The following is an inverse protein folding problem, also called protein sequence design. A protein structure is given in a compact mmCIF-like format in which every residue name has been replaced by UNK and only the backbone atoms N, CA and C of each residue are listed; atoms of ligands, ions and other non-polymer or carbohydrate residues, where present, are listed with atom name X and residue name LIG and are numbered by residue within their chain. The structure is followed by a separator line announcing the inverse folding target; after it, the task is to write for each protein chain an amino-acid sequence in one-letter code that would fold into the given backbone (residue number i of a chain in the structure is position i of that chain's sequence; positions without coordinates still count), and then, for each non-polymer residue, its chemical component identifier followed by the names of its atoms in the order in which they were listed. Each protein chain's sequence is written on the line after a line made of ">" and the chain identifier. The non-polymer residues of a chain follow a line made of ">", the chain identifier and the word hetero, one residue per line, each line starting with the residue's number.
data_IF_148714822179
#
_entry.id   IF_148714822179
#
_cell.length_a   1.000
_cell.length_b   1.000
_cell.length_c   1.000
_cell.angle_alpha   90.00
_cell.angle_beta   90.00
_cell.angle_gamma   90.00
#
_symmetry.space_group_name_H-M   'P 1'
#
loop_
_entity.id
_entity.type
_entity.pdbx_description
1 polymer ?
#
# COMPACT_ATOMS: atom_id res chain seq x y z
N UNK A 1 11.26 14.58 -0.84
CA UNK A 1 10.68 12.82 -0.78
C UNK A 1 10.70 12.51 0.58
N UNK A 2 11.55 11.97 0.83
CA UNK A 2 12.11 11.20 2.15
C UNK A 2 11.22 11.72 3.34
N UNK A 3 11.77 12.78 3.54
CA UNK A 3 10.69 13.70 4.73
C UNK A 3 9.45 13.54 4.65
N UNK A 4 8.90 14.19 3.60
CA UNK A 4 7.24 14.23 3.53
C UNK A 4 6.71 12.59 3.68
N UNK A 5 7.61 11.70 2.96
CA UNK A 5 7.20 10.02 3.10
C UNK A 5 7.24 9.69 5.07
N UNK A 6 8.10 10.19 5.49
CA UNK A 6 8.17 9.73 6.67
C UNK A 6 7.19 10.05 7.77
N UNK A 7 6.70 11.52 7.71
CA UNK A 7 5.10 12.09 7.87
C UNK A 7 4.18 11.09 8.05
N UNK A 8 4.07 11.10 6.37
CA UNK A 8 2.78 10.20 5.81
C UNK A 8 3.18 8.66 6.34
N UNK A 9 4.14 7.99 6.53
CA UNK A 9 3.95 6.29 7.54
C UNK A 9 3.96 6.50 8.97
N UNK A 10 4.37 7.86 9.59
CA UNK A 10 3.75 7.97 10.74
C UNK A 10 2.47 8.50 11.29
N UNK A 11 1.69 9.33 9.98
CA UNK A 11 0.45 9.78 10.41
C UNK A 11 -0.35 7.92 9.75
N UNK A 12 0.15 7.03 9.48
CA UNK A 12 -0.51 5.97 9.26
C UNK A 12 -0.04 4.84 10.26
N UNK A 13 0.68 5.12 11.18
CA UNK A 13 0.86 4.66 12.87
C UNK A 13 2.23 3.17 12.38
N UNK A 14 2.85 3.39 11.65
CA UNK A 14 3.80 3.29 10.97
C UNK A 14 5.31 3.58 12.47
N UNK A 15 5.57 2.64 12.97
CA UNK A 15 7.25 2.84 13.52
C UNK A 15 8.00 3.02 12.41
N UNK A 16 8.78 4.38 12.20
CA UNK A 16 9.09 4.74 11.34
C UNK A 16 10.78 4.66 11.44
N UNK A 17 11.67 4.52 11.19
CA UNK A 17 13.08 4.70 10.92
C UNK A 17 13.40 5.29 10.03
N UNK A 18 13.90 6.62 9.82
CA UNK A 18 13.99 7.41 8.92
C UNK A 18 15.79 7.84 8.91
N UNK A 19 16.45 8.53 7.87
CA UNK A 19 17.73 8.85 7.55
C UNK A 19 17.65 9.99 5.94
N UNK A 20 18.37 10.95 6.59
CA UNK A 20 18.35 12.07 5.32
C UNK A 20 19.76 12.62 4.95
N UNK A 21 20.57 11.87 3.91
CA UNK A 21 21.98 13.09 3.19
C UNK A 21 22.78 12.22 3.89
N UNK A 22 22.46 10.32 4.22
CA UNK A 22 23.63 9.36 4.76
C UNK A 22 24.40 9.41 3.66
N UNK A 23 25.68 9.25 4.78
CA UNK A 23 26.82 8.32 4.53
C UNK A 23 26.96 6.81 4.28
N UNK A 24 27.72 5.91 3.59
CA UNK A 24 27.69 4.69 3.55
C UNK A 24 27.60 4.03 4.55
N UNK A 25 27.90 4.52 5.82
CA UNK A 25 28.10 3.98 7.01
C UNK A 25 27.10 4.38 7.90
N UNK A 26 26.38 5.61 7.55
CA UNK A 26 24.91 5.80 8.48
C UNK A 26 24.08 5.02 7.49
N UNK A 27 23.86 4.90 6.32
CA UNK A 27 22.70 3.96 5.40
C UNK A 27 22.65 2.68 6.08
N UNK A 28 24.21 2.17 6.17
CA UNK A 28 24.18 0.67 6.71
C UNK A 28 24.08 0.59 7.77
N UNK A 29 23.83 1.70 9.54
CA UNK A 29 23.63 1.59 10.05
C UNK A 29 22.06 1.68 10.53
N UNK A 30 21.47 2.62 9.75
CA UNK A 30 20.02 3.04 9.69
C UNK A 30 19.38 2.11 8.92
N UNK A 31 19.83 0.90 7.77
CA UNK A 31 19.61 -0.30 7.48
C UNK A 31 19.56 -1.47 8.47
N UNK A 32 20.19 -1.66 9.48
CA UNK A 32 20.26 -2.34 10.33
C UNK A 32 19.28 -2.06 11.37
N UNK A 33 19.07 -0.72 11.74
CA UNK A 33 18.10 -0.28 13.27
C UNK A 33 16.84 -0.72 12.46
N UNK A 34 16.57 -0.41 11.10
CA UNK A 34 15.12 -1.22 10.17
C UNK A 34 15.32 -2.43 10.52
N UNK A 35 16.23 -3.15 10.11
CA UNK A 35 16.02 -4.92 10.09
C UNK A 35 15.92 -5.15 11.56
N UNK A 36 16.03 -4.44 12.64
CA UNK A 36 15.63 -4.70 13.98
C UNK A 36 14.12 -4.92 14.30
N UNK A 37 13.57 -3.80 13.94
CA UNK A 37 11.91 -3.52 13.80
C UNK A 37 11.41 -4.23 13.28
N UNK A 38 11.74 -4.39 11.84
CA UNK A 38 10.72 -5.25 11.26
C UNK A 38 10.32 -7.14 11.64
N UNK A 39 11.73 -7.59 12.92
CA UNK A 39 10.98 -8.37 12.86
C UNK A 39 9.96 -8.83 13.68
N UNK A 40 9.03 -9.61 13.38
CA UNK A 40 7.57 -10.10 13.42
C UNK A 40 6.54 -8.76 13.38
N UNK A 41 7.17 -7.63 12.02
CA UNK A 41 5.93 -6.81 12.05
C UNK A 41 5.60 -7.52 11.03
N UNK A 42 3.83 -7.03 11.01
CA UNK A 42 3.05 -7.73 9.79
C UNK A 42 3.10 -7.11 8.35
N UNK A 43 4.19 -5.91 8.01
CA UNK A 43 3.79 -5.17 7.01
C UNK A 43 5.57 -4.40 7.21
N UNK A 44 6.48 -4.74 6.53
CA UNK A 44 7.88 -4.26 6.28
C UNK A 44 7.57 -3.03 4.96
N UNK A 45 7.77 -1.81 5.74
CA UNK A 45 7.73 -0.68 4.13
C UNK A 45 9.24 -0.09 3.83
N UNK A 46 9.94 0.12 2.85
CA UNK A 46 10.93 0.55 2.75
C UNK A 46 11.01 1.66 1.39
N UNK A 47 11.50 3.03 1.78
CA UNK A 47 11.21 3.75 0.95
C UNK A 47 12.59 4.57 0.94
N UNK A 48 12.85 4.78 -0.21
CA UNK A 48 13.86 5.02 -0.99
C UNK A 48 13.99 6.31 -2.23
N UNK A 49 14.20 7.41 -2.13
CA UNK A 49 14.55 8.88 -2.83
C UNK A 49 15.90 8.86 -2.96
N UNK A 50 16.61 9.38 -3.62
CA UNK A 50 17.81 10.05 -4.56
C UNK A 50 18.19 9.04 -5.68
N UNK A 51 19.85 9.34 -5.98
CA UNK A 51 20.64 8.62 -7.08
C UNK A 51 20.37 6.99 -6.46
N UNK A 52 20.13 6.24 -7.35
CA UNK A 52 20.78 4.99 -8.13
C UNK A 52 20.77 4.74 -9.29
N UNK A 53 21.55 3.49 -9.11
CA UNK A 53 22.03 3.29 -10.25
C UNK A 53 22.12 1.52 -10.46
N UNK A 54 22.36 1.22 -11.68
CA UNK A 54 21.86 -0.02 -12.18
C UNK A 54 23.75 -0.96 -12.65
N UNK A 55 24.34 -1.58 -12.26
CA UNK A 55 25.37 -2.32 -13.44
C UNK A 55 25.08 -4.19 -13.21
N UNK A 56 25.08 -4.42 -13.96
CA UNK A 56 24.85 -6.03 -14.53
C UNK A 56 23.67 -6.66 -14.12
N UNK A 57 22.85 -5.78 -14.26
CA UNK A 57 20.79 -6.33 -13.53
C UNK A 57 21.11 -6.26 -12.32
N UNK A 58 21.80 -5.42 -11.30
CA UNK A 58 21.75 -5.50 -9.80
C UNK A 58 21.84 -3.99 -9.49
N UNK A 59 21.10 -3.26 -8.73
CA UNK A 59 20.59 -2.00 -8.21
C UNK A 59 20.97 -1.87 -7.23
N UNK A 60 21.82 -0.32 -6.83
CA UNK A 60 22.33 -0.03 -5.63
C UNK A 60 21.79 1.61 -5.56
N UNK A 61 21.65 1.61 -4.37
CA UNK A 61 21.74 2.83 -3.48
C UNK A 61 22.83 3.35 -3.52
N UNK A 62 22.88 5.00 -3.59
CA UNK A 62 23.97 5.88 -3.66
C UNK A 62 23.89 6.60 -2.27
N UNK A 63 24.61 6.58 -1.30
CA UNK A 63 24.95 7.51 -0.34
C UNK A 63 25.50 8.92 -1.13
N UNK A 64 25.32 9.97 0.30
CA UNK A 64 25.88 11.59 -0.16
C UNK A 64 27.50 11.08 -0.45
N UNK A 65 28.29 10.24 0.03
CA UNK A 65 29.94 10.41 0.07
C UNK A 65 30.05 9.89 -1.02
N UNK A 66 29.23 8.44 -1.46
CA UNK A 66 30.26 7.84 -2.56
C UNK A 66 30.33 8.22 -3.57
N UNK A 67 32.03 7.56 -3.59
CA UNK A 67 33.10 8.22 -4.62
C UNK A 67 33.16 7.46 -5.93
N UNK A 68 32.77 7.45 -6.95
CA UNK A 68 32.83 6.44 -8.23
C UNK A 68 33.33 6.75 -8.58
N UNK A 69 34.75 5.88 -8.52
CA UNK A 69 36.00 6.14 -9.63
C UNK A 69 36.07 4.80 -10.52
N UNK A 70 35.33 3.56 -10.11
CA UNK A 70 35.52 2.20 -11.13
C UNK A 70 33.69 1.43 -10.58
N UNK A 71 34.08 0.16 -11.16
CA UNK A 71 33.02 -0.65 -11.02
C UNK A 71 33.48 -1.61 -9.48
N UNK A 72 34.76 -1.77 -9.23
CA UNK A 72 34.79 -2.21 -7.95
C UNK A 72 34.81 -1.30 -6.76
N UNK A 73 34.54 0.17 -6.99
CA UNK A 73 34.30 0.67 -5.72
C UNK A 73 32.68 0.56 -5.81
N UNK A 74 32.17 0.46 -6.39
CA UNK A 74 30.49 0.13 -5.75
C UNK A 74 30.37 -0.57 -4.31
N UNK A 75 31.50 -2.24 -4.28
CA UNK A 75 30.74 -2.89 -3.29
C UNK A 75 31.70 -1.85 -1.73
N UNK A 76 32.06 -1.28 -1.79
CA UNK A 76 33.15 -0.05 -0.92
C UNK A 76 31.61 0.75 -0.79
N UNK A 77 31.25 2.01 -1.99
CA UNK A 77 30.95 3.02 -2.11
C UNK A 77 29.27 2.78 -1.98
N UNK A 78 28.34 1.59 -2.68
CA UNK A 78 27.11 1.92 -2.98
C UNK A 78 26.07 0.56 -1.79
N UNK A 79 25.24 0.93 -2.03
CA UNK A 79 24.40 0.15 -1.28
C UNK A 79 23.64 -1.08 -2.14
N UNK A 80 23.79 -2.25 -2.34
CA UNK A 80 22.89 -3.22 -3.27
C UNK A 80 21.43 -3.26 -2.59
N UNK A 81 20.51 -2.72 -3.51
CA UNK A 81 18.68 -3.09 -2.91
C UNK A 81 18.63 -4.30 -2.50
N UNK A 82 19.36 -5.23 -3.11
CA UNK A 82 18.84 -6.92 -2.25
C UNK A 82 19.45 -6.60 -1.10
N UNK A 83 20.55 -6.41 -0.46
CA UNK A 83 20.75 -6.26 0.65
C UNK A 83 19.76 -5.65 1.86
N UNK A 84 19.04 -4.44 0.97
CA UNK A 84 17.12 -4.50 1.92
C UNK A 84 17.05 -5.15 1.37
N UNK A 85 16.24 -5.83 0.55
CA UNK A 85 15.06 -6.84 0.65
C UNK A 85 15.56 -8.15 1.41
N UNK A 86 16.63 -8.55 1.65
CA UNK A 86 17.57 -9.66 2.32
C UNK A 86 17.01 -9.63 3.97
N UNK A 87 17.38 -7.83 4.65
CA UNK A 87 16.80 -7.74 5.57
C UNK A 87 15.33 -7.70 6.06
N UNK A 88 14.46 -7.76 4.60
CA UNK A 88 13.44 -7.63 5.34
C UNK A 88 12.25 -9.22 4.88
N UNK A 89 13.04 -10.02 4.71
CA UNK A 89 12.65 -11.41 3.68
C UNK A 89 12.53 -12.60 4.70
N UNK A 90 12.89 -12.24 6.30
CA UNK A 90 13.02 -13.44 7.41
C UNK A 90 11.90 -14.22 8.13
N UNK A 91 10.78 -12.61 8.17
CA UNK A 91 10.20 -12.86 9.41
C UNK A 91 8.77 -12.20 8.81
N UNK A 92 8.69 -11.27 8.32
CA UNK A 92 7.60 -10.31 7.38
C UNK A 92 6.49 -10.80 6.62
N UNK A 93 5.71 -11.26 7.37
CA UNK A 93 4.48 -11.50 5.81
C UNK A 93 4.50 -10.60 4.42
N UNK A 94 4.35 -9.41 4.30
CA UNK A 94 3.89 -8.29 4.12
C UNK A 94 5.18 -7.27 3.72
N UNK A 95 5.52 -7.09 2.36
CA UNK A 95 6.86 -6.20 1.94
C UNK A 95 6.50 -5.16 1.21
N UNK A 96 7.20 -3.90 1.38
CA UNK A 96 6.45 -2.63 0.54
C UNK A 96 7.87 -2.21 -0.04
N UNK A 97 8.48 -2.22 -1.15
CA UNK A 97 9.15 -1.56 -1.76
C UNK A 97 9.03 -0.37 -2.58
N UNK A 98 9.39 0.83 -2.30
CA UNK A 98 9.19 1.89 -3.28
C UNK A 98 10.96 3.01 -3.24
N UNK A 99 10.66 2.58 -5.07
CA UNK A 99 11.91 2.60 -5.45
C UNK A 99 12.01 4.77 -5.98
N UNK A 100 12.08 5.96 -5.49
CA UNK A 100 12.38 6.82 -6.03
C UNK A 100 13.69 7.31 -6.83
N UNK A 101 14.45 6.94 -7.17
CA UNK A 101 15.65 6.42 -7.59
C UNK A 101 16.02 6.73 -9.23
N UNK A 102 16.40 6.96 -9.91
CA UNK A 102 17.09 6.68 -11.37
C UNK A 102 16.71 7.72 -12.06
N UNK A 103 18.13 8.66 -11.39
CA UNK A 103 18.34 9.87 -11.84
C UNK A 103 20.28 9.90 -12.42
N UNK A 104 19.97 9.49 -13.90
CA UNK A 104 21.08 9.10 -14.38
C UNK A 104 21.87 8.16 -13.67
N UNK A 105 23.19 7.90 -14.09
CA UNK A 105 24.28 6.70 -13.93
C UNK A 105 25.26 7.80 -14.14
N UNK A 106 25.48 8.11 -12.55
CA UNK A 106 27.33 8.73 -13.38
C UNK A 106 28.60 8.11 -12.76
N UNK A 107 28.42 6.70 -12.90
CA UNK A 107 29.45 5.62 -13.05
C UNK A 107 28.99 5.16 -14.60
N UNK A 108 28.04 5.67 -15.29
CA UNK A 108 28.07 5.55 -16.80
C UNK A 108 28.68 6.41 -17.14
N UNK A 109 28.77 8.16 -16.80
CA UNK A 109 29.80 8.81 -16.94
C UNK A 109 31.25 9.11 -17.24
N UNK A 110 31.57 8.59 -15.65
CA UNK A 110 32.83 8.27 -15.21
C UNK A 110 33.33 7.03 -15.93
N UNK A 111 33.19 6.13 -16.45
CA UNK A 111 33.27 4.53 -17.31
C UNK A 111 33.84 4.80 -18.57
N UNK A 112 32.82 5.83 -18.91
CA UNK A 112 32.57 6.44 -20.63
C UNK A 112 33.91 7.19 -20.83
N UNK A 113 34.71 7.23 -19.20
CA UNK A 113 36.11 8.76 -19.62
C UNK A 113 37.17 7.31 -19.53
N UNK A 114 36.96 6.70 -18.48
CA UNK A 114 38.44 5.86 -17.69
C UNK A 114 38.41 4.25 -18.07
N UNK A 115 37.36 3.94 -19.46
CA UNK A 115 37.43 2.77 -20.10
C UNK A 115 36.66 1.42 -19.22
N UNK A 116 36.11 0.65 -20.14
CA UNK A 116 35.85 -1.22 -20.49
C UNK A 116 34.51 -1.22 -19.74
N UNK A 117 34.05 -0.78 -18.80
CA UNK A 117 32.82 -1.10 -18.12
C UNK A 117 31.83 -1.57 -18.96
N UNK A 118 31.07 -2.83 -19.35
CA UNK A 118 30.03 -2.94 -20.25
C UNK A 118 28.81 -3.62 -19.28
N UNK A 119 28.09 -2.76 -19.08
CA UNK A 119 26.65 -3.42 -18.45
C UNK A 119 26.10 -2.28 -17.75
N UNK A 120 26.96 -0.91 -17.55
CA UNK A 120 25.95 0.75 -16.43
C UNK A 120 25.10 0.89 -17.43
N UNK A 121 23.52 0.84 -16.88
CA UNK A 121 22.62 1.24 -17.48
C UNK A 121 22.15 2.49 -16.69
N UNK A 122 21.61 3.71 -17.93
CA UNK A 122 20.44 4.46 -16.75
C UNK A 122 19.32 4.02 -16.67
N UNK A 123 18.89 4.24 -15.56
CA UNK A 123 17.47 3.92 -14.62
C UNK A 123 18.18 2.49 -13.79
N UNK A 124 16.96 1.78 -13.14
CA UNK A 124 17.25 0.46 -12.04
C UNK A 124 16.76 -0.62 -12.91
N UNK A 125 17.13 -1.55 -13.03
CA UNK A 125 16.95 -3.12 -13.36
C UNK A 125 15.60 -3.16 -12.42
N UNK A 126 14.86 -4.14 -13.26
CA UNK A 126 14.00 -4.74 -12.81
C UNK A 126 14.26 -5.81 -11.78
N UNK A 127 13.53 -5.97 -10.50
CA UNK A 127 13.57 -6.71 -9.45
C UNK A 127 12.52 -8.02 -9.44
N UNK A 128 13.27 -9.15 -9.90
CA UNK A 128 12.47 -10.33 -10.28
C UNK A 128 11.85 -10.67 -8.70
N UNK A 129 10.95 -11.16 -9.29
CA UNK A 129 9.78 -12.12 -7.18
C UNK A 129 10.37 -13.50 -7.61
N UNK A 130 11.23 -13.79 -7.55
CA UNK A 130 12.19 -15.18 -6.83
C UNK A 130 10.51 -16.29 -6.38
N UNK A 131 10.44 -17.54 -6.55
CA UNK A 131 9.48 -18.58 -5.75
C UNK A 131 10.06 -18.40 -4.24
N UNK A 132 10.10 -17.48 -3.49
CA UNK A 132 10.49 -17.18 -1.65
C UNK A 132 10.14 -15.61 -1.48
N UNK A 133 9.45 -15.03 -2.43
CA UNK A 133 9.54 -13.85 -2.06
C UNK A 133 7.81 -13.36 -2.05
N UNK A 134 7.09 -14.65 -1.90
CA UNK A 134 5.55 -14.22 -1.45
C UNK A 134 5.06 -13.21 -0.89
N UNK A 135 3.91 -12.38 -1.15
CA UNK A 135 3.72 -10.85 0.15
C UNK A 135 4.80 -9.89 -0.08
N UNK A 136 5.68 -9.52 -1.74
CA UNK A 136 6.23 -8.49 -2.13
C UNK A 136 5.63 -7.79 -2.94
N UNK A 137 5.93 -6.46 -2.95
CA UNK A 137 5.56 -5.24 -3.61
C UNK A 137 6.74 -4.45 -3.98
N UNK A 138 7.29 -4.56 -5.19
CA UNK A 138 8.55 -3.34 -5.44
C UNK A 138 7.74 -2.46 -6.47
N UNK A 139 7.91 -1.36 -6.09
CA UNK A 139 7.39 -0.07 -7.33
C UNK A 139 8.79 0.51 -7.45
N UNK A 140 8.78 0.48 -8.60
CA UNK A 140 9.77 1.57 -9.49
C UNK A 140 9.50 3.21 -9.85
N UNK A 141 9.45 4.54 -9.35
CA UNK A 141 9.08 5.64 -9.89
C UNK A 141 9.15 6.24 -11.94
N UNK A 142 10.14 4.85 -12.38
CA UNK A 142 9.60 4.46 -13.83
C UNK A 142 9.97 3.66 -14.14
N UNK A 143 9.64 2.96 -15.41
CA UNK A 143 9.75 1.76 -15.74
C UNK A 143 11.53 0.91 -16.19
N UNK A 144 11.52 -0.17 -16.23
CA UNK A 144 12.95 -0.46 -16.07
C UNK A 144 13.98 -0.08 -17.32
N UNK A 145 15.03 0.63 -16.86
CA UNK A 145 16.09 1.22 -17.53
C UNK A 145 15.77 2.36 -18.25
N UNK A 146 14.64 3.59 -17.39
CA UNK A 146 14.43 4.89 -17.67
C UNK A 146 14.91 5.32 -16.50
N UNK A 147 14.80 6.81 -16.98
CA UNK A 147 14.74 7.78 -15.96
C UNK A 147 13.75 8.02 -14.87
N UNK A 148 14.03 8.38 -13.77
CA UNK A 148 13.07 9.13 -13.24
C UNK A 148 13.16 10.72 -12.80
N UNK A 149 12.29 11.67 -13.14
CA UNK A 149 12.04 13.38 -13.15
C UNK A 149 11.78 13.44 -11.47
N UNK A 150 12.64 14.75 -11.36
CA UNK A 150 12.77 15.13 -10.02
C UNK A 150 11.25 16.24 -9.76
N UNK A 151 10.68 16.22 -10.61
CA UNK A 151 9.44 17.27 -11.10
C UNK A 151 9.69 18.79 -11.17
N UNK A 152 8.61 19.53 -11.17
CA UNK A 152 8.91 20.95 -10.92
C UNK A 152 7.96 21.32 -9.60
N UNK A 153 7.98 20.48 -9.21
CA UNK A 153 7.77 21.10 -7.30
C UNK A 153 8.13 20.96 -6.09
N UNK A 154 7.40 20.84 -5.52
CA UNK A 154 8.23 20.35 -3.51
C UNK A 154 8.94 18.60 -4.04
N UNK A 155 8.05 18.12 -4.64
CA UNK A 155 8.14 16.59 -4.66
C UNK A 155 8.38 16.54 -6.40
N UNK A 156 9.54 14.90 -6.40
CA UNK A 156 9.33 14.13 -7.24
C UNK A 156 7.92 13.72 -7.90
N UNK A 157 7.48 14.04 -9.06
CA UNK A 157 6.08 13.10 -9.40
C UNK A 157 5.65 11.70 -9.12
N UNK A 158 6.66 10.68 -8.56
CA UNK A 158 6.25 9.49 -8.08
C UNK A 158 5.90 9.52 -6.45
N UNK A 159 6.94 10.54 -5.81
CA UNK A 159 6.64 10.80 -4.41
C UNK A 159 5.32 11.87 -4.10
N UNK A 160 5.16 12.71 -4.94
CA UNK A 160 3.64 13.47 -4.89
C UNK A 160 2.41 12.74 -5.04
N UNK A 161 2.26 11.39 -6.54
CA UNK A 161 1.27 10.87 -6.16
C UNK A 161 1.51 9.99 -5.13
N UNK A 162 2.35 9.69 -4.82
CA UNK A 162 2.76 8.32 -3.93
C UNK A 162 2.03 8.59 -2.46
N UNK A 163 2.45 9.99 -2.03
CA UNK A 163 1.75 10.85 -1.21
C UNK A 163 0.15 10.67 -1.16
N UNK A 164 -0.54 11.17 -1.85
CA UNK A 164 -1.63 11.50 -2.33
C UNK A 164 -2.67 9.98 -2.01
N UNK A 165 -1.91 9.13 -2.86
CA UNK A 165 -3.07 7.92 -2.61
C UNK A 165 -2.38 6.56 -1.65
N UNK A 166 -1.34 7.27 -1.41
CA UNK A 166 -0.52 5.42 -0.01
C UNK A 166 -1.60 6.24 1.38
N UNK A 167 -2.01 5.04 1.46
CA UNK A 167 -3.11 4.80 2.94
C UNK A 167 -4.68 5.98 2.84
N UNK A 168 -5.01 5.46 1.26
CA UNK A 168 -6.34 6.33 1.17
C UNK A 168 -7.33 5.10 2.14
N UNK A 169 -8.71 5.50 2.41
CA UNK A 169 -9.52 4.59 3.53
C UNK A 169 -9.53 3.69 2.52
N UNK A 170 -9.60 2.31 2.67
CA UNK A 170 -10.63 0.94 2.59
C UNK A 170 -9.48 0.92 0.74
N UNK A 171 -8.69 1.36 0.26
CA UNK A 171 -7.83 1.42 -1.07
C UNK A 171 -6.94 0.35 -1.06
N UNK A 172 -6.66 -0.40 -1.49
CA UNK A 172 -5.75 -1.25 -1.76
C UNK A 172 -4.24 -0.97 -1.82
N UNK A 173 -3.06 -1.40 -1.83
CA UNK A 173 -2.13 -0.87 -1.99
C UNK A 173 -1.73 -0.67 -3.69
N UNK A 174 -2.29 -1.94 -4.32
CA UNK A 174 -2.18 -2.15 -5.55
C UNK A 174 -3.10 -1.20 -6.63
N UNK A 175 -4.36 -0.89 -6.06
CA UNK A 175 -5.11 0.33 -6.56
C UNK A 175 -4.47 1.43 -6.39
N UNK A 176 -3.90 1.95 -5.31
CA UNK A 176 -3.21 2.96 -4.95
C UNK A 176 -1.97 3.50 -6.01
N UNK A 177 -0.90 2.30 -6.42
CA UNK A 177 -0.46 2.11 -7.01
C UNK A 177 -0.82 2.59 -8.55
N UNK A 178 -1.83 1.97 -9.14
CA UNK A 178 -2.81 2.45 -10.16
C UNK A 178 -2.93 3.93 -10.34
N UNK A 179 -3.31 4.19 -9.46
CA UNK A 179 -3.51 5.87 -9.54
C UNK A 179 -2.52 6.19 -9.34
N UNK A 180 -1.51 5.97 -8.53
CA UNK A 180 0.09 6.65 -8.41
C UNK A 180 0.74 6.30 -10.05
N UNK A 181 0.60 6.10 -10.80
CA UNK A 181 0.86 5.07 -12.45
C UNK A 181 -0.28 6.25 -13.31
N UNK A 182 -1.29 6.77 -13.12
CA UNK A 182 -2.22 7.14 -13.90
C UNK A 182 -1.79 8.82 -13.02
N UNK A 183 -1.42 9.17 -12.55
CA UNK A 183 -1.05 10.58 -12.46
C UNK A 183 0.06 10.87 -12.48
N UNK A 184 1.34 10.04 -12.66
CA UNK A 184 2.65 10.15 -13.11
C UNK A 184 2.72 10.50 -14.37
N UNK A 185 1.74 9.39 -15.06
CA UNK A 185 1.94 9.37 -16.46
C UNK A 185 1.44 10.59 -16.98
N UNK A 186 0.35 11.20 -16.29
CA UNK A 186 -0.36 12.58 -16.81
C UNK A 186 0.73 13.81 -16.18
N UNK A 187 0.87 13.84 -15.24
CA UNK A 187 1.78 15.07 -14.85
C UNK A 187 3.31 14.91 -15.83
N UNK A 188 3.54 13.98 -15.73
CA UNK A 188 4.75 14.04 -17.12
C UNK A 188 4.38 13.98 -18.30
N UNK A 189 3.74 14.13 -19.19
CA UNK A 189 3.28 14.06 -20.49
C UNK A 189 3.27 12.51 -21.06
N UNK A 190 2.94 11.40 -20.44
CA UNK A 190 3.79 10.62 -20.58
C UNK A 190 4.82 10.41 -20.73
N UNK A 191 6.05 10.87 -20.35
CA UNK A 191 7.34 10.75 -20.29
C UNK A 191 7.67 9.82 -19.31
N UNK A 192 7.14 9.49 -18.21
CA UNK A 192 7.13 8.66 -16.77
C UNK A 192 6.04 7.93 -16.52
N UNK A 193 6.58 7.04 -16.53
CA UNK A 193 5.41 5.41 -15.96
C UNK A 193 6.09 4.48 -14.97
N UNK A 194 5.31 4.99 -13.67
CA UNK A 194 6.19 3.95 -12.97
C UNK A 194 5.49 2.50 -13.26
N UNK A 195 6.87 1.76 -12.55
CA UNK A 195 6.54 0.00 -12.82
C UNK A 195 6.36 -0.82 -10.92
N UNK A 196 5.50 -1.56 -11.19
CA UNK A 196 5.46 -2.37 -9.78
C UNK A 196 5.78 -3.60 -10.56
N UNK A 197 6.15 -4.46 -9.78
CA UNK A 197 6.28 -5.90 -9.71
C UNK A 197 5.51 -6.72 -8.23
N UNK A 198 4.63 -7.40 -8.24
CA UNK A 198 3.74 -7.74 -7.34
C UNK A 198 3.25 -9.33 -7.28
N UNK A 199 3.70 -9.96 -5.80
CA UNK A 199 3.43 -11.17 -5.53
C UNK A 199 2.93 -11.24 -3.76
N UNK A 200 1.97 -10.50 -3.74
CA UNK A 200 1.05 -10.33 -2.72
C UNK A 200 -0.01 -11.20 -2.81
N UNK A 201 -0.13 -11.94 -1.83
CA UNK A 201 -1.31 -13.18 -1.96
C UNK A 201 -2.70 -12.80 -1.37
N UNK A 202 -2.72 -11.32 -0.77
CA UNK A 202 -3.68 -11.20 0.14
C UNK A 202 -3.86 -9.51 -0.31
N UNK A 203 -5.19 -9.10 -0.11
CA UNK A 203 -5.25 -7.87 -0.42
C UNK A 203 -4.85 -7.14 0.98
N UNK A 204 -3.58 -5.94 0.87
CA UNK A 204 -3.36 -5.22 1.56
C UNK A 204 -3.93 -3.94 1.58
N UNK A 205 -4.63 -3.26 2.86
CA UNK A 205 -5.01 -1.76 3.19
C UNK A 205 -4.15 -1.37 3.93
N UNK A 206 -3.35 -0.32 4.34
CA UNK A 206 -2.58 0.56 4.81
C UNK A 206 -3.53 1.21 5.51
N UNK A 207 -4.93 1.61 5.18
CA UNK A 207 -5.80 2.02 6.27
C UNK A 207 -6.94 2.20 6.15
N UNK A 208 -6.84 0.66 6.86
CA UNK A 208 -8.33 -0.50 6.96
C UNK A 208 -9.41 0.90 7.86
N UNK A 209 -10.71 0.82 7.28
CA UNK A 209 -11.96 1.23 8.26
C UNK A 209 -12.63 0.14 8.49
N UNK A 210 -12.60 -0.61 9.53
CA UNK A 210 -13.73 -1.53 9.36
C UNK A 210 -15.06 -0.36 10.07
N UNK A 211 -15.90 -0.69 8.55
CA UNK A 211 -16.86 0.22 8.61
C UNK A 211 -18.12 -0.02 9.46
N UNK A 212 -18.13 -2.08 9.79
CA UNK A 212 -18.68 -2.11 10.65
C UNK A 212 -17.89 -2.17 12.42
N UNK A 213 -17.19 -2.00 12.39
CA UNK A 213 -16.46 -1.85 13.94
C UNK A 213 -16.91 -1.09 14.81
N UNK A 214 -17.22 -1.32 16.00
CA UNK A 214 -17.72 -0.13 16.91
C UNK A 214 -17.23 1.09 17.33
N UNK A 215 -17.88 1.68 16.63
CA UNK A 215 -17.14 3.60 17.06
C UNK A 215 -16.73 3.11 18.65
N UNK A 216 -15.53 3.12 19.07
CA UNK A 216 -14.76 4.02 20.47
C UNK A 216 -15.01 5.12 20.27
N UNK A 217 -16.36 5.78 20.98
CA UNK A 217 -16.02 7.13 21.65
C UNK A 217 -15.39 6.52 23.19
N UNK A 218 -14.75 7.70 22.86
CA UNK A 218 -13.59 7.34 24.15
C UNK A 218 -13.99 8.47 25.41
N UNK A 219 -14.55 7.33 26.26
CA UNK A 219 -14.87 8.18 27.84
C UNK A 219 -13.75 7.87 28.44
N UNK A 220 -13.09 8.83 29.61
CA UNK A 220 -12.52 8.68 30.57
C UNK A 220 -12.95 7.70 31.24
N UNK A 221 -11.40 7.52 31.97
CA UNK A 221 -11.43 6.30 32.85
C UNK A 221 -11.54 6.35 34.14
N UNK A 222 -12.87 5.31 34.11
CA UNK A 222 -13.50 4.41 35.24
C UNK A 222 -13.37 3.04 35.20
N UNK A 223 -13.02 1.74 35.37
CA UNK A 223 -12.65 1.58 36.76
C UNK A 223 -12.11 0.41 37.01
N UNK A 224 -11.76 -0.01 38.08
CA UNK A 224 -11.02 -0.67 38.79
C UNK A 224 -11.99 -2.30 38.82
N UNK A 225 -10.81 -3.35 39.41
CA UNK A 225 -11.30 -4.66 39.85
C UNK A 225 -12.15 -5.54 38.70
N UNK A 226 -11.25 -6.84 38.67
CA UNK A 226 -11.69 -8.54 39.08
C UNK A 226 -12.96 -9.01 39.28
N UNK A 227 -13.44 -9.94 37.91
CA UNK A 227 -12.67 -11.74 38.91
C UNK A 227 -13.41 -12.39 37.93
N UNK A 228 -12.59 -13.75 36.93
CA UNK A 228 -12.31 -14.85 37.02
C UNK A 228 -14.31 -15.64 36.05
N UNK A 229 -14.15 -16.95 35.43
CA UNK A 229 -12.99 -17.52 35.54
C UNK A 229 -12.96 -19.09 34.57
N UNK A 230 -12.23 -19.36 34.41
CA UNK A 230 -12.53 -20.56 33.30
C UNK A 230 -12.97 -21.30 31.79
N UNK A 231 -12.66 -21.82 31.18
CA UNK A 231 -13.20 -22.82 30.19
C UNK A 231 -12.06 -23.16 29.06
N UNK A 232 -11.05 -23.86 28.75
CA UNK A 232 -10.16 -25.28 28.40
C UNK A 232 -10.24 -25.11 27.26
N UNK A 233 -9.26 -25.23 26.35
CA UNK A 233 -8.81 -25.62 25.22
C UNK A 233 -9.97 -27.28 24.65
N UNK A 234 -9.96 -27.07 23.46
CA UNK A 234 -9.67 -28.05 22.16
C UNK A 234 -9.01 -27.82 21.21
N UNK A 235 -7.99 -28.49 20.89
CA UNK A 235 -6.92 -28.46 19.41
C UNK A 235 -8.23 -29.45 18.32
N UNK A 236 -7.68 -28.73 17.34
CA UNK A 236 -8.36 -29.51 16.09
C UNK A 236 -7.68 -28.99 14.55
N UNK A 237 -6.88 -30.02 14.41
CA UNK A 237 -5.82 -30.18 12.99
C UNK A 237 -6.00 -29.67 11.80
N UNK A 238 -5.70 -29.23 10.54
CA UNK A 238 -6.04 -28.44 9.52
C UNK A 238 -6.32 -29.35 8.76
N UNK A 239 -7.37 -28.97 7.62
CA UNK A 239 -7.51 -29.30 6.76
C UNK A 239 -8.84 -28.83 5.64
N UNK A 240 -8.86 -27.58 6.05
CA UNK A 240 -10.56 -26.52 5.43
C UNK A 240 -9.86 -25.53 4.35
N UNK A 241 -9.03 -25.80 3.99
CA UNK A 241 -8.54 -24.43 3.16
C UNK A 241 -9.55 -24.24 1.43
N UNK A 242 -8.54 -25.61 1.03
CA UNK A 242 -10.52 -26.09 -0.37
C UNK A 242 -11.55 -25.58 -0.18
N UNK A 243 -12.27 -26.02 1.20
CA UNK A 243 -13.58 -25.60 1.07
C UNK A 243 -13.93 -24.28 1.59
N UNK A 244 -13.04 -23.59 1.99
CA UNK A 244 -13.57 -21.92 1.88
C UNK A 244 -13.38 -21.06 0.84
N UNK A 245 -12.77 -21.55 -0.28
CA UNK A 245 -11.81 -21.06 -1.52
C UNK A 245 -13.16 -21.67 -2.60
N UNK A 246 -13.90 -22.74 -2.48
CA UNK A 246 -14.85 -23.22 -3.06
C UNK A 246 -16.14 -22.11 -2.61
N UNK A 247 -15.88 -22.04 -1.68
CA UNK A 247 -17.57 -21.56 -0.88
C UNK A 247 -17.25 -20.12 -1.34
N UNK A 248 -16.21 -19.28 -1.27
CA UNK A 248 -16.24 -18.16 -1.77
C UNK A 248 -16.51 -18.00 -3.11
N UNK A 249 -16.25 -18.55 -3.56
CA UNK A 249 -16.34 -18.49 -5.32
C UNK A 249 -17.53 -19.00 -5.64
N UNK A 250 -18.32 -19.88 -4.94
CA UNK A 250 -20.22 -20.15 -5.20
C UNK A 250 -20.73 -19.35 -4.38
N UNK A 251 -20.26 -18.51 -3.39
CA UNK A 251 -20.80 -16.78 -3.09
C UNK A 251 -20.78 -15.64 -4.17
N UNK A 252 -19.31 -15.85 -4.67
CA UNK A 252 -19.19 -14.87 -5.76
C UNK A 252 -19.97 -14.87 -7.24
N UNK A 253 -20.52 -16.16 -7.26
CA UNK A 253 -21.10 -16.75 -8.88
C UNK A 253 -22.60 -16.41 -7.98
N UNK A 254 -23.10 -15.98 -6.67
CA UNK A 254 -24.41 -15.73 -6.59
C UNK A 254 -24.74 -14.40 -6.57
N UNK A 255 -23.54 -13.42 -6.31
CA UNK A 255 -23.82 -11.94 -6.02
C UNK A 255 -24.16 -11.67 -7.58
N UNK A 256 -25.54 -10.90 -8.13
CA UNK A 256 -25.64 -10.11 -9.31
C UNK A 256 -24.74 -9.61 -9.77
N UNK A 257 -23.84 -9.16 -10.70
CA UNK A 257 -23.09 -8.34 -10.98
C UNK A 257 -23.69 -7.34 -10.86
N UNK A 258 -22.78 -6.04 -10.32
CA UNK A 258 -23.35 -4.46 -10.20
C UNK A 258 -23.23 -4.16 -12.31
N UNK A 259 -24.38 -3.87 -12.42
CA UNK A 259 -24.83 -4.18 -13.62
C UNK A 259 -23.97 -3.13 -14.87
N UNK A 260 -23.61 -2.42 -14.45
CA UNK A 260 -22.67 -1.27 -15.44
C UNK A 260 -22.10 -0.18 -14.10
N UNK A 261 -20.60 0.20 -15.50
CA UNK A 261 -19.47 1.20 -15.17
C UNK A 261 -20.44 2.42 -15.04
N UNK A 262 -21.57 2.38 -14.62
CA UNK A 262 -22.28 3.54 -15.12
C UNK A 262 -22.61 4.17 -13.55
N UNK A 263 -21.77 5.84 -13.24
CA UNK A 263 -22.95 6.26 -12.14
C UNK A 263 -23.56 5.65 -11.41
N UNK A 264 -24.00 5.94 -10.01
CA UNK A 264 -25.39 5.58 -9.46
C UNK A 264 -25.76 6.86 -9.36
N UNK A 265 -27.24 7.12 -9.94
CA UNK A 265 -27.68 9.23 -9.47
C UNK A 265 -28.25 8.65 -7.93
N UNK A 266 -28.69 9.34 -7.23
CA UNK A 266 -29.36 9.59 -5.86
C UNK A 266 -31.36 8.98 -6.43
N UNK A 267 -31.24 10.07 -7.43
CA UNK A 267 -33.27 9.71 -7.86
C UNK A 267 -33.40 8.99 -9.07
N UNK A 268 -32.26 7.92 -9.09
CA UNK A 268 -32.78 7.01 -10.32
C UNK A 268 -32.09 5.58 -9.44
N UNK A 269 -33.20 5.10 -10.34
CA UNK A 269 -33.65 3.43 -9.98
C UNK A 269 -32.09 2.51 -10.21
N UNK A 270 -31.79 1.90 -8.97
CA UNK A 270 -30.93 0.75 -9.20
C UNK A 270 -31.38 0.04 -9.90
N UNK A 271 -30.59 -1.07 -11.03
CA UNK A 271 -30.92 -2.15 -11.91
C UNK A 271 -30.11 -3.30 -11.30
N UNK A 272 -30.28 -3.70 -9.81
CA UNK A 272 -29.35 -4.36 -9.65
C UNK A 272 -29.83 -4.92 -7.82
N UNK A 273 -29.58 -5.72 -7.42
CA UNK A 273 -29.47 -6.38 -5.89
C UNK A 273 -30.79 -7.16 -5.31
N UNK A 274 -30.90 -7.57 -4.23
CA UNK A 274 -32.13 -8.11 -3.85
C UNK A 274 -33.90 -7.63 -4.30
N UNK A 275 -34.85 -8.09 -4.74
CA UNK A 275 -36.20 -7.28 -5.34
C UNK A 275 -36.44 -6.17 -4.02
N UNK A 276 -35.83 -5.79 -2.98
CA UNK A 276 -36.24 -4.68 -2.42
C UNK A 276 -35.14 -3.38 -2.53
N UNK A 277 -34.67 -4.00 -3.63
CA UNK A 277 -33.49 -2.24 -4.25
C UNK A 277 -33.92 -2.52 -5.55
N UNK A 278 -33.47 -3.52 -6.34
CA UNK A 278 -33.92 -3.59 -7.44
C UNK A 278 -35.24 -2.66 -8.25
N UNK A 279 -34.94 -2.11 -8.84
CA UNK A 279 -35.94 -1.08 -9.70
C UNK A 279 -36.31 0.33 -8.89
N UNK A 280 -35.68 0.67 -7.32
CA UNK A 280 -35.75 1.30 -6.69
C UNK A 280 -34.72 2.58 -6.37
N UNK A 281 -34.47 3.74 -6.34
CA UNK A 281 -33.55 4.79 -5.96
C UNK A 281 -33.41 4.98 -5.27
N UNK A 282 -32.31 5.81 -4.93
CA UNK A 282 -31.86 5.59 -3.18
C UNK A 282 -32.74 6.72 -2.59
N UNK A 283 -33.34 7.75 -3.28
CA UNK A 283 -33.99 8.90 -2.50
C UNK A 283 -36.08 8.07 -2.22
N UNK A 284 -36.01 6.63 -2.69
CA UNK A 284 -36.95 5.60 -2.05
C UNK A 284 -36.50 4.95 -0.94
N UNK A 285 -35.37 4.36 -1.85
CA UNK A 285 -34.66 3.56 -0.41
C UNK A 285 -34.66 3.85 1.01
N UNK A 286 -34.12 5.09 1.07
CA UNK A 286 -33.85 6.14 2.15
C UNK A 286 -35.57 6.29 3.08
N UNK A 287 -36.44 6.13 2.50
CA UNK A 287 -37.46 6.26 3.23
C UNK A 287 -37.60 5.11 3.15
N UNK A 288 -37.25 3.97 3.39
CA UNK A 288 -38.05 2.30 3.50
C UNK A 288 -37.68 1.87 5.12
N UNK A 289 -37.85 1.14 5.57
CA UNK A 289 -38.04 0.26 6.94
C UNK A 289 -36.97 -0.75 6.63
N UNK A 290 -35.74 -0.56 7.82
CA UNK A 290 -35.27 -1.39 7.93
C UNK A 290 -35.37 -3.14 7.70
N UNK A 291 -34.80 -3.48 7.35
CA UNK A 291 -34.85 -5.42 7.24
C UNK A 291 -34.43 -5.97 8.85
N UNK A 292 -33.28 -5.19 8.73
CA UNK A 292 -32.35 -6.29 9.81
C UNK A 292 -31.58 -4.90 11.11
N UNK A 293 -31.23 -5.26 11.67
CA UNK A 293 -30.98 -4.00 12.40
C UNK A 293 -29.62 -3.01 12.04
N UNK A 294 -30.14 -2.04 12.27
CA UNK A 294 -28.96 -1.22 11.94
C UNK A 294 -28.22 -0.74 12.87
N UNK A 295 -27.77 -1.49 13.77
CA UNK A 295 -26.96 -1.68 14.56
C UNK A 295 -27.15 -3.11 15.71
N UNK A 296 -25.73 -3.96 15.31
CA UNK A 296 -26.06 -5.26 15.82
C UNK A 296 -26.34 -4.99 17.58
N UNK A 297 -27.21 -5.99 18.40
CA UNK A 297 -27.58 -5.70 19.76
C UNK A 297 -28.32 -4.53 20.01
N UNK A 298 -29.20 -3.98 18.75
CA UNK A 298 -30.37 -2.83 18.65
C UNK A 298 -31.36 -3.54 19.60
N UNK A 299 -32.35 -3.21 20.67
CA UNK A 299 -33.40 -3.42 20.56
C UNK A 299 -34.65 -3.59 19.69
N UNK A 300 -35.19 -4.38 19.01
CA UNK A 300 -35.84 -4.02 18.11
C UNK A 300 -37.45 -3.33 18.22
N UNK A 301 -37.60 -2.98 19.60
CA UNK A 301 -38.01 -1.61 19.66
C UNK A 301 -37.85 -0.79 19.36
N UNK A 302 -36.61 -0.28 19.19
CA UNK A 302 -36.08 0.89 18.35
C UNK A 302 -36.14 1.18 17.16
N UNK A 303 -35.75 -0.03 16.19
CA UNK A 303 -35.69 0.09 15.27
C UNK A 303 -36.49 -0.68 13.84
N UNK A 304 -37.30 -1.83 14.71
CA UNK A 304 -38.31 -2.30 14.37
C UNK A 304 -39.62 -1.71 13.50
N UNK A 305 -39.99 -1.38 12.55
CA UNK A 305 -41.07 -0.47 12.12
C UNK A 305 -40.60 0.91 12.00
N UNK A 306 -40.01 1.45 12.31
CA UNK A 306 -38.76 3.03 12.08
C UNK A 306 -38.42 2.83 10.66
N UNK A 307 -38.98 3.92 9.86
CA UNK A 307 -37.83 4.08 8.49
C UNK A 307 -36.44 4.90 8.91
N UNK A 308 -36.10 4.43 7.68
CA UNK A 308 -34.27 4.79 7.81
C UNK A 308 -34.09 6.06 7.71
N UNK A 309 -34.54 6.84 6.82
CA UNK A 309 -34.31 8.80 6.83
C UNK A 309 -34.84 9.31 8.73
N UNK A 310 -35.10 8.57 9.65
CA UNK A 310 -35.84 8.80 11.11
C UNK A 310 -34.51 8.31 12.18
N UNK A 311 -34.04 7.24 11.59
CA UNK A 311 -33.08 7.02 12.03
C UNK A 311 -31.49 7.64 11.52
N UNK A 312 -31.07 7.49 10.35
CA UNK A 312 -30.02 8.20 9.44
C UNK A 312 -30.08 9.40 8.53
N UNK A 313 -29.13 10.17 9.06
CA UNK A 313 -29.47 11.86 8.04
C UNK A 313 -28.88 11.32 6.79
N UNK A 314 -29.65 10.60 6.29
CA UNK A 314 -29.13 10.06 4.56
C UNK A 314 -29.81 10.93 4.14
N UNK A 315 -29.57 11.91 3.09
CA UNK A 315 -29.75 13.29 1.94
C UNK A 315 -28.92 12.77 0.95
N UNK A 316 -29.43 13.69 -0.19
CA UNK A 316 -28.55 14.00 -1.42
C UNK A 316 -27.31 14.47 -0.61
N UNK A 317 -27.39 15.44 -0.37
CA UNK A 317 -26.19 16.24 0.55
C UNK A 317 -24.89 15.49 0.81
N UNK A 318 -25.28 14.27 1.73
CA UNK A 318 -24.58 13.63 2.49
C UNK A 318 -23.90 12.55 1.72
N UNK A 319 -24.52 12.21 1.16
CA UNK A 319 -24.21 10.61 -0.27
C UNK A 319 -23.48 11.04 -0.85
N UNK A 320 -23.85 12.20 -1.90
CA UNK A 320 -23.40 13.04 -3.18
C UNK A 320 -22.24 13.71 -2.77
#
# INVERSE_FOLDING_TARGET
>A
DAHAMAERLENLDFEVVSGFDLTKLQTQTTIAQFAKQVRGADIALFFYAGHGLQVSGSNYLLPVDAALEDETSLDFEAVPVDFVLRQMSRETSIRLIFLDACRDNPLAEVLAKTAGVKGARSGLAEIPIENGGAGTLVAFATSPNQVAFDGSGQHSPFASALLAHMGETNVSITEAMNRVTADVFKVTAGKQRPWSNVSLTTEVVLHKIDLNAPLIVGEATTQKSEAGSDGRNVAANPSGADDAQLSLDMLRQKIPRLASDEPIFFDHPVDFGDPEIDGKSIAELIKGKPRFSPVEGLDKSVWEGKHCDGCHEWNEARLC
#
